data_IF_363432490244
#
_entry.id   IF_363432490244
#
_cell.length_a   1.000
_cell.length_b   1.000
_cell.length_c   1.000
_cell.angle_alpha   90.00
_cell.angle_beta   90.00
_cell.angle_gamma   90.00
#
_symmetry.space_group_name_H-M   'P 1'
#
loop_
_entity.id
_entity.type
_entity.pdbx_description
1 polymer ?
#
# COMPACT_ATOMS: atom_id res chain seq x y z
N UNK A 1 -5.43 23.16 -6.66
CA UNK A 1 -6.15 22.98 -5.79
C UNK A 1 -6.00 23.30 -4.35
N UNK A 2 -6.30 24.79 -3.83
CA UNK A 2 -6.24 25.63 -2.75
C UNK A 2 -5.51 25.24 -1.63
N UNK A 3 -5.20 24.07 -1.59
CA UNK A 3 -3.82 23.67 -0.49
C UNK A 3 -2.90 22.88 -1.02
N UNK A 4 -1.93 23.06 -1.90
CA UNK A 4 -0.68 22.89 -2.20
C UNK A 4 -0.10 24.19 -2.29
N UNK A 5 1.21 24.34 -2.03
CA UNK A 5 2.06 24.96 -1.77
C UNK A 5 3.53 24.64 -2.33
N UNK A 6 4.22 25.92 -2.94
CA UNK A 6 5.94 25.28 -3.31
C UNK A 6 6.79 26.20 -2.99
N UNK A 7 7.42 25.89 -2.54
CA UNK A 7 8.60 26.36 -1.43
C UNK A 7 9.92 26.37 -2.59
N UNK A 8 10.68 27.61 -2.27
CA UNK A 8 11.95 27.24 -2.76
C UNK A 8 13.03 28.12 -2.31
N UNK A 9 13.68 26.72 -1.72
CA UNK A 9 14.58 27.68 -0.71
C UNK A 9 16.56 27.70 -1.19
N UNK A 10 16.87 28.73 -1.39
CA UNK A 10 18.40 29.05 -2.22
C UNK A 10 19.02 29.26 -1.19
N UNK A 11 20.62 29.08 -1.94
CA UNK A 11 21.99 29.47 -1.14
C UNK A 11 21.60 28.39 0.38
N UNK A 12 21.19 27.24 -0.09
CA UNK A 12 21.35 26.06 0.75
C UNK A 12 22.76 25.01 0.81
N UNK A 13 24.11 25.88 0.01
CA UNK A 13 25.46 25.52 0.19
C UNK A 13 25.81 24.72 -0.99
N UNK A 14 27.00 24.91 -1.16
CA UNK A 14 28.09 24.14 -2.28
C UNK A 14 28.02 22.59 -2.89
N UNK A 15 27.79 22.17 -1.40
CA UNK A 15 27.66 20.90 -1.32
C UNK A 15 26.09 19.91 -1.39
N UNK A 16 26.27 19.06 -2.13
CA UNK A 16 24.79 18.26 -1.82
C UNK A 16 24.09 17.83 -0.68
N UNK A 17 25.51 17.53 0.32
CA UNK A 17 25.04 17.09 1.10
C UNK A 17 24.46 17.86 2.53
N UNK A 18 25.40 19.12 2.14
CA UNK A 18 24.74 20.09 3.23
C UNK A 18 24.15 20.48 2.89
N UNK A 19 23.65 20.59 1.69
CA UNK A 19 22.15 21.69 1.31
C UNK A 19 20.95 21.03 1.94
N UNK A 20 20.89 19.37 1.76
CA UNK A 20 20.06 18.27 1.92
C UNK A 20 19.93 18.21 3.37
N UNK A 21 21.04 18.53 4.47
CA UNK A 21 20.40 19.19 5.61
C UNK A 21 20.05 19.84 6.28
N UNK A 22 20.50 21.07 5.28
CA UNK A 22 19.40 22.53 5.91
C UNK A 22 18.21 22.37 5.13
N UNK A 23 18.15 21.80 3.88
CA UNK A 23 16.76 21.47 3.42
C UNK A 23 15.74 20.77 4.32
N UNK A 24 16.27 19.69 4.87
CA UNK A 24 15.76 18.78 5.96
C UNK A 24 15.37 19.78 7.26
N UNK A 25 16.11 20.92 7.58
CA UNK A 25 15.66 21.30 8.72
C UNK A 25 14.57 22.33 8.84
N UNK A 26 14.34 22.90 7.58
CA UNK A 26 13.83 24.22 6.87
C UNK A 26 12.49 22.87 7.05
N UNK A 27 12.34 21.94 5.98
CA UNK A 27 11.13 21.34 6.08
C UNK A 27 10.67 20.58 7.51
N UNK A 28 11.84 19.98 8.16
CA UNK A 28 10.84 19.70 9.93
C UNK A 28 10.42 20.89 10.14
N UNK A 29 10.56 22.11 10.25
CA UNK A 29 9.88 23.33 11.18
C UNK A 29 8.92 23.74 10.55
N UNK A 30 8.63 22.92 9.01
CA UNK A 30 7.24 23.58 8.49
C UNK A 30 6.44 22.40 8.96
N UNK A 31 6.65 21.10 8.83
CA UNK A 31 5.92 20.18 9.91
C UNK A 31 5.69 20.22 10.82
N UNK A 32 6.42 20.97 11.91
CA UNK A 32 6.04 21.14 13.54
C UNK A 32 5.21 21.82 13.52
N UNK A 33 5.29 22.93 12.84
CA UNK A 33 4.36 24.22 12.55
C UNK A 33 3.44 24.22 12.29
N UNK A 34 2.95 23.79 10.79
CA UNK A 34 1.61 23.40 10.48
C UNK A 34 1.17 22.09 11.63
N UNK A 35 1.57 21.42 12.28
CA UNK A 35 0.97 20.70 12.96
C UNK A 35 0.23 20.92 14.16
N UNK A 36 0.99 22.50 14.85
CA UNK A 36 0.22 22.95 15.67
C UNK A 36 -1.15 23.14 15.72
N UNK A 37 -1.78 22.78 16.68
CA UNK A 37 -3.32 22.93 16.76
C UNK A 37 -3.50 24.50 16.57
N UNK A 38 -4.44 24.93 15.80
CA UNK A 38 -4.97 26.58 15.81
C UNK A 38 -6.23 27.04 15.88
N UNK A 39 -6.68 27.88 16.73
CA UNK A 39 -8.02 28.44 16.47
C UNK A 39 -8.84 28.81 15.37
N UNK A 40 -10.05 28.66 15.04
CA UNK A 40 -11.25 29.30 14.29
C UNK A 40 -12.04 29.15 14.25
N UNK A 41 -12.45 30.63 14.84
CA UNK A 41 -13.53 30.74 15.77
C UNK A 41 -14.45 29.73 16.89
N UNK A 42 -13.35 30.04 17.77
CA UNK A 42 -13.30 29.02 19.00
C UNK A 42 -13.61 27.85 18.47
N UNK A 43 -12.92 27.15 17.70
CA UNK A 43 -12.94 25.59 17.40
C UNK A 43 -11.12 25.53 17.05
N UNK A 44 -11.18 24.40 17.69
CA UNK A 44 -9.41 23.73 17.43
C UNK A 44 -9.29 23.04 16.00
N UNK A 45 -8.68 23.41 15.47
CA UNK A 45 -7.92 22.78 14.07
C UNK A 45 -6.49 22.35 14.16
N UNK A 46 -6.93 20.94 13.88
CA UNK A 46 -5.47 20.05 13.45
C UNK A 46 -4.98 20.21 12.01
N UNK A 47 -3.45 21.17 11.58
CA UNK A 47 -3.49 20.75 10.69
C UNK A 47 -1.88 19.17 10.26
N UNK A 48 -1.80 19.38 9.26
CA UNK A 48 -0.78 18.35 8.69
C UNK A 48 -0.34 18.68 7.61
N UNK A 49 1.11 18.10 7.15
CA UNK A 49 2.06 18.81 5.57
C UNK A 49 2.26 17.32 5.84
N UNK A 50 2.40 16.83 3.89
CA UNK A 50 2.72 16.09 3.74
C UNK A 50 3.84 16.63 2.55
N UNK A 51 5.04 16.50 2.58
CA UNK A 51 6.47 17.02 1.62
C UNK A 51 7.31 16.30 0.98
N UNK A 52 7.02 16.48 0.09
CA UNK A 52 8.00 16.19 -1.07
C UNK A 52 9.20 17.42 -0.97
N UNK A 53 10.27 16.63 -1.25
CA UNK A 53 11.86 17.70 -1.19
C UNK A 53 12.37 17.37 -2.60
N UNK A 54 13.00 18.42 -3.25
CA UNK A 54 13.95 18.23 -5.01
C UNK A 54 15.02 19.01 -4.26
N UNK A 55 16.38 18.48 -4.52
CA UNK A 55 17.23 18.86 -4.52
C UNK A 55 17.91 18.92 -5.93
N UNK A 56 18.15 20.28 -7.10
CA UNK A 56 18.88 20.42 -7.79
C UNK A 56 19.74 21.81 -7.88
N UNK A 57 20.23 21.63 -8.95
CA UNK A 57 21.28 22.80 -9.15
C UNK A 57 20.92 23.70 -9.98
N UNK A 58 20.93 24.88 -10.57
CA UNK A 58 20.93 25.95 -11.63
C UNK A 58 20.11 25.48 -12.74
N UNK A 59 19.93 25.39 -13.67
CA UNK A 59 18.87 25.21 -14.84
C UNK A 59 19.22 23.50 -15.65
N UNK A 60 19.81 22.54 -14.89
CA UNK A 60 19.56 21.42 -15.63
C UNK A 60 18.39 20.87 -15.94
N UNK A 61 17.06 20.93 -15.42
CA UNK A 61 16.04 20.49 -14.95
C UNK A 61 14.83 21.56 -15.38
N UNK A 62 13.70 21.16 -16.37
CA UNK A 62 12.95 21.72 -16.77
C UNK A 62 11.82 22.00 -15.07
N UNK A 63 11.28 22.85 -15.22
CA UNK A 63 10.22 22.77 -13.82
C UNK A 63 9.47 22.31 -13.96
N UNK A 64 8.84 21.90 -14.65
CA UNK A 64 7.83 20.90 -14.91
C UNK A 64 8.01 19.06 -14.45
N UNK A 65 9.38 18.94 -14.95
CA UNK A 65 10.08 18.13 -14.23
C UNK A 65 10.37 18.10 -12.79
N UNK A 66 10.72 19.10 -12.25
CA UNK A 66 10.91 19.41 -10.98
C UNK A 66 9.52 19.02 -10.24
N UNK A 67 8.69 19.46 -10.67
CA UNK A 67 7.33 19.52 -9.81
C UNK A 67 6.86 17.86 -10.26
N UNK A 68 6.85 17.22 -11.06
CA UNK A 68 6.66 16.07 -11.61
C UNK A 68 7.46 15.53 -9.83
N UNK A 69 8.90 15.36 -9.58
CA UNK A 69 9.95 14.72 -8.97
C UNK A 69 9.28 15.22 -7.46
N UNK A 70 8.87 16.27 -7.12
CA UNK A 70 8.29 16.84 -6.14
C UNK A 70 7.18 16.18 -5.51
N UNK A 71 6.42 16.32 -6.53
CA UNK A 71 4.43 15.13 -6.46
C UNK A 71 4.99 13.67 -6.24
N UNK A 72 5.72 13.42 -6.69
CA UNK A 72 6.56 11.78 -6.70
C UNK A 72 6.55 11.24 -5.19
N UNK A 73 7.71 12.51 -4.77
CA UNK A 73 8.26 12.37 -3.30
C UNK A 73 6.76 12.80 -2.21
N UNK A 74 6.30 13.62 -2.64
CA UNK A 74 4.80 14.23 -1.40
C UNK A 74 3.93 12.94 -1.73
N UNK A 75 4.03 12.11 -2.62
CA UNK A 75 2.64 10.85 -2.88
C UNK A 75 3.56 9.77 -1.68
N UNK A 76 5.11 9.59 -1.87
CA UNK A 76 5.42 9.07 -1.06
C UNK A 76 5.68 9.56 1.07
N UNK A 77 5.13 10.03 0.83
CA UNK A 77 5.26 11.15 2.13
C UNK A 77 3.89 10.40 2.67
N UNK A 78 3.13 10.88 2.21
CA UNK A 78 1.49 10.64 2.14
C UNK A 78 1.75 8.94 2.33
N UNK A 79 1.90 8.08 1.59
CA UNK A 79 2.44 7.06 2.18
C UNK A 79 2.63 6.29 3.15
N UNK A 80 3.73 7.15 3.65
CA UNK A 80 4.34 6.71 5.04
C UNK A 80 3.92 7.55 6.20
N UNK A 81 2.69 7.85 6.24
CA UNK A 81 1.70 7.73 7.31
C UNK A 81 1.28 9.33 6.98
N UNK A 82 1.65 10.15 6.17
CA UNK A 82 1.46 11.30 6.13
C UNK A 82 2.30 11.95 6.82
N UNK A 83 1.72 13.59 7.49
CA UNK A 83 2.73 14.52 8.30
C UNK A 83 4.31 14.32 8.60
N UNK A 84 4.74 14.43 7.14
CA UNK A 84 6.20 13.54 7.16
C UNK A 84 6.50 14.54 5.87
N UNK A 85 7.47 14.13 5.37
CA UNK A 85 8.41 14.28 4.39
C UNK A 85 9.08 13.75 3.36
N UNK A 86 9.31 13.49 2.56
CA UNK A 86 10.25 12.97 1.62
C UNK A 86 11.15 13.61 0.57
N UNK A 87 12.56 13.45 0.97
CA UNK A 87 13.32 13.84 -0.59
C UNK A 87 13.14 12.79 -1.78
N UNK A 88 12.70 13.21 -2.95
CA UNK A 88 13.26 12.55 -3.98
C UNK A 88 14.58 11.75 -4.65
N UNK A 89 14.26 10.47 -4.85
CA UNK A 89 14.60 9.46 -5.19
C UNK A 89 14.78 9.13 -6.70
N UNK A 90 15.74 9.22 -7.79
CA UNK A 90 15.18 8.42 -9.11
C UNK A 90 14.45 7.33 -8.65
N UNK A 91 14.50 6.35 -8.47
CA UNK A 91 14.40 5.35 -7.76
C UNK A 91 12.77 5.12 -7.82
N UNK A 92 12.40 6.26 -6.64
CA UNK A 92 11.23 6.85 -6.24
C UNK A 92 9.87 6.50 -7.76
N UNK A 93 10.44 6.67 -8.99
CA UNK A 93 9.78 7.00 -10.17
C UNK A 93 9.66 4.99 -10.58
N UNK A 94 10.93 4.27 -10.67
CA UNK A 94 10.62 3.17 -10.62
C UNK A 94 9.59 2.15 -10.07
N UNK A 95 9.66 2.37 -8.81
CA UNK A 95 9.01 2.10 -7.79
C UNK A 95 7.39 2.27 -8.08
N UNK A 96 6.99 3.62 -8.00
CA UNK A 96 5.36 4.23 -8.74
C UNK A 96 5.23 3.34 -9.54
N UNK A 97 5.68 3.76 -10.87
CA UNK A 97 5.49 2.61 -12.32
C UNK A 97 5.70 1.30 -11.84
N UNK A 98 6.77 0.59 -11.65
CA UNK A 98 6.30 -0.86 -11.03
C UNK A 98 4.97 -1.55 -10.18
N UNK A 99 4.60 -0.02 -9.34
CA UNK A 99 3.37 -0.59 -8.67
C UNK A 99 2.23 -0.67 -9.48
N UNK A 100 2.33 0.87 -10.29
CA UNK A 100 1.23 0.69 -11.34
C UNK A 100 0.72 -0.67 -11.97
N UNK A 101 2.01 -0.63 -12.83
CA UNK A 101 1.81 -1.82 -13.81
C UNK A 101 1.47 -3.33 -12.53
N UNK A 102 1.88 -3.42 -11.30
CA UNK A 102 2.02 -4.52 -10.53
C UNK A 102 0.20 -4.58 -10.28
N UNK A 103 -0.39 -3.43 -10.24
CA UNK A 103 -1.99 -3.28 -10.34
C UNK A 103 -2.93 -3.48 -11.23
N UNK A 104 -2.50 -3.11 -12.13
CA UNK A 104 -3.21 -3.75 -13.44
C UNK A 104 -2.78 -4.89 -13.82
N UNK A 105 -1.68 -5.60 -13.37
CA UNK A 105 -1.45 -6.99 -13.75
C UNK A 105 -2.89 -7.75 -12.70
N UNK A 106 -2.89 -7.22 -11.49
CA UNK A 106 -3.53 -8.13 -10.32
C UNK A 106 -4.99 -8.01 -10.67
N UNK A 107 -5.39 -7.01 -11.33
CA UNK A 107 -6.79 -6.68 -12.15
C UNK A 107 -6.92 -8.11 -12.86
N UNK A 108 -6.15 -8.14 -13.80
CA UNK A 108 -6.27 -8.92 -15.09
C UNK A 108 -6.11 -10.24 -14.40
N UNK A 109 -5.26 -10.28 -13.18
CA UNK A 109 -4.79 -12.01 -12.92
C UNK A 109 -6.12 -12.65 -12.04
N UNK A 110 -6.71 -11.66 -11.56
CA UNK A 110 -8.37 -11.92 -11.02
C UNK A 110 -8.95 -12.85 -12.18
N UNK A 111 -8.82 -12.09 -13.10
CA UNK A 111 -10.06 -13.13 -14.43
C UNK A 111 -9.73 -13.70 -15.01
N UNK A 112 -7.98 -14.17 -15.27
CA UNK A 112 -6.97 -15.27 -15.69
C UNK A 112 -7.29 -16.30 -14.81
N UNK A 113 -7.73 -16.54 -13.92
CA UNK A 113 -7.25 -17.40 -13.25
C UNK A 113 -5.85 -17.57 -12.36
N UNK A 114 -5.09 -16.91 -12.28
CA UNK A 114 -3.86 -17.01 -11.85
C UNK A 114 -3.58 -17.01 -10.38
N UNK A 115 -4.82 -16.43 -10.02
CA UNK A 115 -4.57 -16.96 -8.16
C UNK A 115 -4.64 -18.17 -7.81
N UNK A 116 -4.45 -18.92 -6.71
CA UNK A 116 -4.23 -20.09 -6.55
C UNK A 116 -4.39 -19.83 -4.62
N UNK A 117 -4.66 -21.23 -3.94
CA UNK A 117 -4.93 -21.03 -2.75
C UNK A 117 -3.98 -22.09 -1.97
N UNK A 118 -2.94 -21.96 -1.58
CA UNK A 118 -2.53 -22.49 -0.45
C UNK A 118 -2.85 -23.20 0.54
N UNK A 119 -2.86 -24.02 1.25
CA UNK A 119 -3.50 -24.47 2.69
C UNK A 119 -2.75 -25.32 3.81
N UNK A 120 -2.47 -23.94 4.67
CA UNK A 120 -1.49 -24.45 5.64
C UNK A 120 -2.31 -25.28 7.17
N UNK A 121 -1.93 -26.68 7.19
CA UNK A 121 -2.61 -27.21 7.93
C UNK A 121 -2.34 -26.91 9.81
N UNK A 122 -3.49 -26.81 10.02
CA UNK A 122 -3.83 -26.63 12.06
C UNK A 122 -3.75 -27.68 12.46
N UNK A 123 -2.66 -27.84 13.49
CA UNK A 123 -3.11 -29.01 14.61
C UNK A 123 -3.63 -28.91 15.57
N UNK A 124 -3.73 -29.56 16.37
CA UNK A 124 -4.20 -29.74 18.17
C UNK A 124 -3.04 -30.07 18.85
N UNK A 125 -3.09 -29.88 19.94
CA UNK A 125 -1.93 -30.27 21.22
C UNK A 125 -1.49 -31.71 21.18
N UNK A 126 -2.84 -32.71 20.34
CA UNK A 126 -2.18 -34.42 20.29
C UNK A 126 -1.57 -34.20 18.80
N UNK A 127 -1.05 -33.00 17.90
CA UNK A 127 -0.95 -33.55 16.83
C UNK A 127 -2.26 -34.15 15.70
N UNK A 128 -3.15 -33.52 15.76
CA UNK A 128 -4.52 -34.44 14.66
C UNK A 128 -4.58 -33.07 14.42
N UNK A 129 -5.00 -33.03 12.86
CA UNK A 129 -5.35 -32.17 11.49
C UNK A 129 -6.72 -31.83 12.22
N UNK A 130 -6.73 -30.27 12.37
CA UNK A 130 -8.51 -30.01 12.49
C UNK A 130 -8.64 -29.24 11.72
N UNK A 131 -7.96 -28.54 11.13
CA UNK A 131 -8.11 -27.62 9.79
C UNK A 131 -7.02 -27.18 9.20
N UNK A 132 -7.29 -26.04 8.00
CA UNK A 132 -6.35 -25.22 7.18
C UNK A 132 -6.59 -23.72 6.90
N UNK A 133 -5.61 -23.08 6.78
CA UNK A 133 -5.61 -21.66 6.58
C UNK A 133 -5.05 -21.98 5.09
N UNK A 134 -6.32 -20.99 4.57
CA UNK A 134 -5.88 -20.56 3.42
C UNK A 134 -5.33 -19.31 2.92
N UNK A 135 -4.71 -19.65 2.26
CA UNK A 135 -3.18 -18.96 2.17
C UNK A 135 -3.30 -18.23 0.61
N UNK A 136 -3.98 -17.28 -0.05
CA UNK A 136 -3.81 -16.88 -1.52
C UNK A 136 -2.32 -16.65 -1.88
N UNK A 137 -2.39 -16.91 -3.16
CA UNK A 137 -0.91 -16.90 -3.76
C UNK A 137 -1.17 -16.20 -4.91
N UNK A 138 -0.19 -15.60 -5.89
CA UNK A 138 -0.45 -14.71 -7.15
C UNK A 138 0.68 -15.78 -7.99
N UNK A 139 0.11 -16.82 -9.29
CA UNK A 139 0.96 -17.14 -10.30
C UNK A 139 1.39 -15.91 -10.98
N UNK A 140 2.20 -15.45 -10.65
CA UNK A 140 2.16 -14.39 -12.19
C UNK A 140 2.86 -14.77 -13.33
N UNK A 141 2.40 -14.51 -14.56
CA UNK A 141 2.85 -15.21 -15.92
C UNK A 141 4.72 -14.81 -15.93
N UNK A 142 5.65 -13.79 -15.78
CA UNK A 142 6.31 -13.12 -15.92
C UNK A 142 7.35 -13.32 -14.58
N UNK A 143 6.47 -13.11 -13.39
CA UNK A 143 7.42 -13.02 -12.06
C UNK A 143 7.28 -14.38 -11.30
N UNK A 144 6.65 -15.45 -11.80
CA UNK A 144 6.21 -16.80 -11.01
C UNK A 144 5.36 -16.27 -9.79
N UNK A 145 5.73 -17.45 -8.93
CA UNK A 145 5.04 -17.51 -7.59
C UNK A 145 5.16 -16.19 -6.79
N UNK A 146 4.45 -15.20 -6.47
CA UNK A 146 4.31 -13.83 -5.93
C UNK A 146 3.47 -14.33 -4.35
N UNK A 147 4.09 -13.90 -3.82
CA UNK A 147 3.29 -13.60 -2.28
C UNK A 147 2.52 -12.61 -1.47
N UNK A 148 1.53 -12.75 -0.67
CA UNK A 148 0.64 -12.01 -0.17
C UNK A 148 1.32 -10.19 0.53
N UNK A 149 2.24 -10.41 1.08
CA UNK A 149 2.90 -9.12 1.29
C UNK A 149 3.05 -8.50 0.07
N UNK A 150 3.16 -9.34 -1.02
CA UNK A 150 3.71 -7.51 -2.30
C UNK A 150 2.41 -7.08 -2.76
N UNK A 151 1.21 -7.24 -2.83
CA UNK A 151 0.04 -7.54 -3.51
C UNK A 151 -1.02 -7.35 -2.78
N UNK A 152 -1.36 -7.65 -1.37
CA UNK A 152 -2.05 -7.68 -0.16
C UNK A 152 -2.63 -6.08 -0.60
N UNK A 153 -1.39 -5.31 0.57
CA UNK A 153 -1.37 -4.33 0.70
C UNK A 153 -1.89 -3.17 -0.64
N UNK A 154 -1.42 -3.56 -1.84
CA UNK A 154 -1.79 -3.06 -2.93
C UNK A 154 -3.51 -2.99 -3.34
N UNK A 155 -3.71 -4.08 -3.14
CA UNK A 155 -5.51 -4.54 -3.26
C UNK A 155 -6.00 -3.51 -2.17
N UNK A 156 -5.74 -3.42 -1.02
CA UNK A 156 -6.43 -2.99 -0.57
C UNK A 156 -6.14 -1.43 -0.51
N UNK A 157 -5.24 -0.70 -1.39
CA UNK A 157 -5.06 0.53 -1.13
C UNK A 157 -5.70 1.04 -3.06
N UNK A 158 -6.32 -0.06 -3.73
CA UNK A 158 -7.15 0.06 -5.14
C UNK A 158 -8.39 -0.01 -4.87
N UNK A 159 -8.47 -1.26 -4.00
CA UNK A 159 -10.16 -1.91 -3.75
C UNK A 159 -10.06 -2.59 -4.67
N UNK A 160 -8.93 -3.51 -5.10
CA UNK A 160 -9.08 -5.02 -5.47
C UNK A 160 -9.45 -5.72 -4.62
N UNK A 161 -8.93 -5.74 -3.00
CA UNK A 161 -9.36 -6.04 -1.84
C UNK A 161 -10.58 -6.62 -1.85
N UNK A 162 -11.50 -6.01 -2.47
CA UNK A 162 -13.00 -6.61 -2.80
C UNK A 162 -13.04 -7.89 -3.14
N UNK A 163 -12.77 -7.97 -4.65
CA UNK A 163 -13.47 -9.18 -5.58
C UNK A 163 -12.35 -10.62 -5.39
N UNK A 164 -10.99 -9.45 -4.64
CA UNK A 164 -9.94 -10.56 -4.65
C UNK A 164 -10.49 -11.46 -3.09
N UNK A 165 -10.70 -10.84 -2.19
CA UNK A 165 -11.58 -11.81 -0.96
C UNK A 165 -12.56 -12.86 -1.22
N UNK A 166 -13.70 -12.26 -2.35
CA UNK A 166 -14.88 -13.15 -2.88
C UNK A 166 -14.35 -14.09 -3.65
N UNK A 167 -12.84 -13.86 -4.23
CA UNK A 167 -12.70 -14.86 -5.59
C UNK A 167 -12.08 -16.16 -4.00
N UNK A 168 -11.32 -15.54 -3.15
CA UNK A 168 -10.62 -16.68 -1.94
C UNK A 168 -11.83 -17.06 -1.63
N UNK A 169 -12.71 -16.75 -0.83
CA UNK A 169 -14.01 -17.59 0.20
C UNK A 169 -14.67 -18.47 -0.79
N UNK A 170 -14.54 -18.27 -2.18
CA UNK A 170 -15.73 -19.14 -3.06
C UNK A 170 -14.59 -20.22 -3.12
N UNK A 171 -12.90 -19.58 -3.44
CA UNK A 171 -12.42 -21.17 -3.57
C UNK A 171 -12.13 -21.74 -2.22
N UNK A 172 -12.13 -21.19 -1.44
CA UNK A 172 -11.98 -21.91 0.19
C UNK A 172 -13.48 -22.62 0.46
N UNK A 173 -14.83 -22.31 0.08
CA UNK A 173 -15.76 -22.75 0.05
C UNK A 173 -15.68 -24.34 -0.95
N UNK A 174 -15.33 -23.72 -1.79
CA UNK A 174 -15.39 -25.40 -3.25
C UNK A 174 -14.44 -26.19 -2.80
N UNK A 175 -13.49 -25.78 -1.80
CA UNK A 175 -12.27 -26.99 -1.46
C UNK A 175 -12.80 -27.47 0.12
N UNK A 176 -13.61 -26.81 0.97
CA UNK A 176 -14.43 -27.07 1.74
C UNK A 176 -15.32 -28.33 1.40
N UNK A 177 -16.05 -27.91 -0.09
CA UNK A 177 -17.45 -28.89 -0.52
C UNK A 177 -16.54 -30.28 -0.51
N UNK A 178 -15.20 -30.64 -1.65
CA UNK A 178 -14.66 -31.62 -1.71
C UNK A 178 -13.71 -32.08 -1.15
N UNK A 179 -13.70 -31.53 0.28
CA UNK A 179 -12.98 -32.27 1.84
C UNK A 179 -14.31 -33.00 2.62
N UNK A 180 -15.48 -32.83 2.08
CA UNK A 180 -16.20 -33.16 3.14
C UNK A 180 -16.68 -33.92 2.37
N UNK A 181 -16.71 -34.76 1.01
CA UNK A 181 -16.88 -35.83 0.29
C UNK A 181 -15.71 -36.99 0.54
N UNK A 182 -14.58 -36.38 1.14
CA UNK A 182 -13.45 -37.50 1.60
C UNK A 182 -13.74 -37.93 3.52
N UNK A 183 -13.56 -39.05 4.12
CA UNK A 183 -14.18 -38.98 5.18
C UNK A 183 -12.53 -39.01 5.85
N UNK A 184 -11.49 -38.85 5.36
CA UNK A 184 -10.31 -38.82 6.29
C UNK A 184 -9.76 -37.15 6.57
N UNK A 185 -10.99 -35.89 5.22
CA UNK A 185 -10.88 -34.83 5.63
C UNK A 185 -12.33 -34.47 5.81
N UNK A 186 -13.34 -35.23 5.83
CA UNK A 186 -14.89 -34.36 5.96
C UNK A 186 -14.55 -33.43 7.92
N UNK A 187 -13.79 -33.47 8.57
CA UNK A 187 -13.66 -32.96 10.22
C UNK A 187 -13.21 -31.62 9.98
N UNK A 188 -11.96 -31.56 8.64
CA UNK A 188 -11.19 -30.25 8.93
C UNK A 188 -11.95 -28.69 8.55
N UNK A 189 -11.85 -28.16 9.00
CA UNK A 189 -11.93 -26.35 9.08
C UNK A 189 -11.38 -25.82 8.54
N UNK A 190 -11.93 -24.99 7.87
CA UNK A 190 -11.41 -23.73 7.06
C UNK A 190 -11.06 -22.33 7.52
N UNK A 191 -10.00 -21.70 7.91
CA UNK A 191 -9.70 -20.60 7.81
C UNK A 191 -9.13 -19.87 7.07
N UNK A 192 -9.84 -18.47 6.82
CA UNK A 192 -9.85 -17.63 5.91
C UNK A 192 -9.42 -16.04 6.08
N UNK A 193 -8.51 -15.18 5.87
CA UNK A 193 -7.91 -14.01 5.81
C UNK A 193 -8.97 -12.86 5.55
N UNK A 194 -9.54 -12.19 6.19
CA UNK A 194 -10.36 -11.10 5.88
C UNK A 194 -9.86 -10.21 6.67
N UNK A 195 -9.80 -8.76 5.29
CA UNK A 195 -9.01 -7.34 5.48
C UNK A 195 -10.51 -6.59 5.88
N UNK A 196 -10.12 -5.37 6.92
CA UNK A 196 -10.88 -4.63 7.28
C UNK A 196 -12.15 -3.91 6.94
N UNK A 197 -11.19 -3.87 5.41
CA UNK A 197 -12.00 -2.75 3.77
C UNK A 197 -13.24 -3.59 4.00
N UNK A 198 -12.96 -5.30 3.51
CA UNK A 198 -14.45 -6.32 3.36
C UNK A 198 -14.78 -6.59 3.97
N UNK A 199 -14.41 -6.74 5.54
CA UNK A 199 -15.64 -6.66 6.64
C UNK A 199 -16.59 -5.54 6.72
N UNK A 200 -16.18 -4.40 6.36
CA UNK A 200 -16.83 -2.96 6.33
C UNK A 200 -17.60 -2.95 5.18
N UNK A 201 -17.60 -4.13 4.40
CA UNK A 201 -18.34 -4.01 2.76
C UNK A 201 -19.49 -3.93 2.83
N UNK A 202 -20.63 -3.39 2.47
CA UNK A 202 -21.67 -3.70 2.84
C UNK A 202 -22.19 -5.06 2.23
N UNK A 203 -21.67 -5.83 1.21
CA UNK A 203 -22.14 -7.21 0.72
C UNK A 203 -21.41 -8.02 0.71
N UNK A 204 -20.54 -7.37 2.52
CA UNK A 204 -19.64 -8.80 2.97
C UNK A 204 -20.90 -9.94 3.59
N UNK A 205 -21.89 -9.45 4.08
CA UNK A 205 -22.58 -10.64 4.78
C UNK A 205 -23.75 -10.10 3.84
N UNK A 206 -24.45 -10.89 2.97
CA UNK A 206 -25.53 -10.80 2.44
C UNK A 206 -26.86 -10.58 3.09
N UNK A 207 -27.75 -9.93 3.38
CA UNK A 207 -28.95 -9.57 4.24
C UNK A 207 -29.81 -11.29 4.01
#
# INVERSE_FOLDING_TARGET
>A
AGDEFVVILEELGGDLHEAATRARKVVQKITANVSKPYMVHNREYHGSASIGVVMFRGHQHPIEELLKQADLAMYQAKGAGRNTFCFFDPDMQLTVTARAALEAHLRVGLQRDELRLHYQLQYDIQNQPQGAEALVRWQHPERGLVGPSEFITLAEKSGLIIPLGRWVLRRACEQLAAWAGNPATAHLTMAVNVSAREFRHPDFIPG
#
